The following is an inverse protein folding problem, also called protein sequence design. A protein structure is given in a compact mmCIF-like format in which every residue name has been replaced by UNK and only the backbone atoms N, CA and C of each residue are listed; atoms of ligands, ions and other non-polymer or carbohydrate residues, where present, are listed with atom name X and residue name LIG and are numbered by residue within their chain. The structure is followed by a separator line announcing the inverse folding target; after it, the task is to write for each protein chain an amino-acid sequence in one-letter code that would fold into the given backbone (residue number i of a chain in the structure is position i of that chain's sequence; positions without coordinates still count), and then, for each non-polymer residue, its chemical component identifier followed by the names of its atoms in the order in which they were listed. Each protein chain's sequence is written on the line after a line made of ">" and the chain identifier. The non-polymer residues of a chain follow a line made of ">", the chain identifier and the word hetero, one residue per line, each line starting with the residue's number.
data_IF_111105167261
#
_entry.id   IF_111105167261
#
_cell.length_a   1.000
_cell.length_b   1.000
_cell.length_c   1.000
_cell.angle_alpha   90.00
_cell.angle_beta   90.00
_cell.angle_gamma   90.00
#
_symmetry.space_group_name_H-M   'P 1'
#
loop_
_entity.id
_entity.type
_entity.pdbx_description
1 polymer ?
#
# COMPACT_ATOMS: atom_id res chain seq x y z
N UNK A 1 -12.80 4.09 -8.28
CA UNK A 1 -11.28 3.77 -7.62
C UNK A 1 -10.24 5.02 -8.44
N UNK A 2 -10.41 6.00 -8.41
CA UNK A 2 -9.65 6.92 -9.94
C UNK A 2 -9.76 8.40 -9.50
N UNK A 3 -10.71 8.87 -8.40
CA UNK A 3 -10.37 10.76 -7.59
C UNK A 3 -9.30 10.80 -7.12
N UNK A 4 -8.50 9.87 -6.14
CA UNK A 4 -7.49 10.59 -5.14
C UNK A 4 -6.55 11.84 -6.11
N UNK A 5 -5.89 10.53 -7.95
CA UNK A 5 -5.14 11.03 -8.50
C UNK A 5 -5.50 12.39 -9.83
N UNK A 6 -6.79 12.28 -9.92
CA UNK A 6 -7.62 13.01 -10.48
C UNK A 6 -7.79 14.42 -9.88
N UNK A 7 -8.04 14.60 -8.34
CA UNK A 7 -7.62 15.80 -7.96
C UNK A 7 -6.38 16.04 -7.61
N UNK A 8 -5.24 15.48 -7.60
CA UNK A 8 -3.80 15.90 -7.78
C UNK A 8 -3.12 16.11 -8.99
N UNK A 9 -2.65 17.51 -8.90
CA UNK A 9 -1.99 17.57 -10.17
C UNK A 9 -0.72 16.93 -10.80
N UNK A 10 -0.47 16.21 -11.72
CA UNK A 10 0.83 14.90 -11.61
C UNK A 10 2.23 15.96 -11.83
N UNK A 11 1.82 16.79 -11.97
CA UNK A 11 3.32 17.94 -12.19
C UNK A 11 3.93 18.28 -10.91
N UNK A 12 2.80 18.51 -9.71
CA UNK A 12 2.88 18.98 -8.46
C UNK A 12 3.64 17.59 -7.92
N UNK A 13 3.22 16.21 -7.85
CA UNK A 13 3.94 14.80 -7.85
C UNK A 13 5.30 14.71 -8.11
N UNK A 14 6.07 15.69 -9.61
CA UNK A 14 6.88 15.57 -10.01
C UNK A 14 7.82 15.81 -9.27
N UNK A 15 7.34 16.63 -8.54
CA UNK A 15 8.93 17.45 -7.32
C UNK A 15 8.47 17.32 -6.18
N UNK A 16 7.60 17.63 -5.79
CA UNK A 16 6.86 17.30 -4.19
C UNK A 16 6.32 15.70 -4.03
N UNK A 17 6.26 15.36 -2.45
CA UNK A 17 5.68 14.23 -2.27
C UNK A 17 4.09 13.96 -2.63
N UNK A 18 3.46 13.24 -1.64
CA UNK A 18 2.37 13.26 -1.62
C UNK A 18 2.04 13.77 -0.47
N UNK A 19 2.49 13.56 0.47
CA UNK A 19 2.19 14.38 1.65
C UNK A 19 2.64 16.22 1.83
N UNK A 20 3.09 16.37 0.64
CA UNK A 20 2.88 17.95 0.61
C UNK A 20 2.22 18.50 -0.39
N UNK A 21 1.48 17.38 -1.60
CA UNK A 21 0.72 17.90 -2.26
C UNK A 21 -0.60 18.23 -1.99
N UNK A 22 -0.72 16.66 -0.67
CA UNK A 22 -2.30 16.29 -0.99
C UNK A 22 -2.42 15.48 1.14
N UNK A 23 -1.70 16.64 1.72
CA UNK A 23 -1.11 15.67 2.94
C UNK A 23 -2.62 14.94 3.65
N UNK A 24 -3.80 15.46 3.21
CA UNK A 24 -5.07 14.93 4.22
C UNK A 24 -5.26 13.35 3.22
N UNK A 25 -4.87 12.65 2.14
CA UNK A 25 -4.99 11.67 1.42
C UNK A 25 -3.74 10.54 2.45
N UNK A 26 -2.75 10.95 3.00
CA UNK A 26 -2.13 10.37 3.91
C UNK A 26 -2.50 9.87 4.59
N UNK A 27 -3.92 10.44 5.24
CA UNK A 27 -4.22 9.71 6.71
C UNK A 27 -4.71 8.51 6.46
N UNK A 28 -5.53 8.21 5.16
CA UNK A 28 -6.12 6.88 4.86
C UNK A 28 -4.75 5.87 4.41
N UNK A 29 -4.81 4.57 5.42
CA UNK A 29 -3.68 3.81 5.33
C UNK A 29 -3.47 2.38 4.30
N UNK A 30 -5.31 2.84 3.56
CA UNK A 30 -4.80 2.68 1.84
C UNK A 30 -4.15 3.09 1.29
N UNK A 31 -3.39 4.06 0.92
CA UNK A 31 -2.92 4.59 0.40
C UNK A 31 -1.29 5.16 0.92
N UNK A 32 -0.10 4.50 -0.17
CA UNK A 32 0.82 4.65 0.44
C UNK A 32 1.55 5.20 -1.14
N UNK A 33 2.13 6.29 -0.32
CA UNK A 33 3.51 6.72 -1.32
C UNK A 33 4.95 6.82 -1.25
N UNK A 34 5.60 6.04 -2.35
CA UNK A 34 7.47 6.10 -2.15
C UNK A 34 8.01 6.91 -3.32
N UNK A 35 8.53 8.25 -1.80
CA UNK A 35 9.15 9.46 -2.69
C UNK A 35 10.64 8.78 -3.57
N UNK A 36 11.19 7.38 -2.83
CA UNK A 36 12.64 7.36 -3.82
C UNK A 36 12.30 7.08 -5.13
N UNK A 37 10.89 5.55 -5.32
CA UNK A 37 10.80 5.39 -6.87
C UNK A 37 9.26 5.93 -7.46
N UNK A 38 9.23 7.05 -6.54
CA UNK A 38 8.01 8.11 -7.03
C UNK A 38 6.36 7.49 -7.88
N UNK A 39 6.07 6.40 -6.76
CA UNK A 39 4.98 5.48 -6.78
C UNK A 39 3.90 5.58 -5.49
N UNK A 40 2.95 5.42 -6.25
CA UNK A 40 1.57 5.56 -5.01
C UNK A 40 0.79 3.94 -5.53
N UNK A 41 0.86 3.69 -3.92
CA UNK A 41 -0.29 2.55 -4.32
C UNK A 41 -1.90 2.80 -3.37
N UNK A 42 -2.78 2.31 -3.97
CA UNK A 42 -4.04 2.50 -3.67
C UNK A 42 -4.73 1.01 -3.80
N UNK A 43 -5.06 0.85 -2.06
CA UNK A 43 -5.95 -0.08 -2.33
C UNK A 43 -7.30 -0.10 -2.31
N UNK A 44 -7.89 -0.92 -3.00
CA UNK A 44 -9.76 -0.83 -3.37
C UNK A 44 -10.08 -1.76 -2.36
N UNK A 45 -11.73 -1.29 -2.28
CA UNK A 45 -12.65 -2.06 -1.54
C UNK A 45 -12.83 -3.50 -1.95
N UNK A 46 -12.57 -3.62 -3.33
CA UNK A 46 -12.67 -5.29 -3.89
C UNK A 46 -11.10 -5.91 -4.36
N UNK A 47 -10.18 -5.40 -3.00
CA UNK A 47 -9.13 -6.29 -3.05
C UNK A 47 -8.26 -5.97 -4.45
N UNK A 48 -8.67 -5.11 -4.88
CA UNK A 48 -7.61 -4.52 -6.26
C UNK A 48 -6.29 -3.53 -5.61
N UNK A 49 -4.73 -3.32 -5.38
CA UNK A 49 -4.20 -2.88 -5.14
C UNK A 49 -4.00 -1.66 -6.98
N UNK A 50 -4.51 -0.08 -7.32
CA UNK A 50 -4.26 0.52 -8.10
C UNK A 50 -2.74 0.64 -8.17
N UNK A 51 -1.36 0.92 -8.76
CA UNK A 51 -0.20 1.30 -8.42
C UNK A 51 -0.12 2.18 -9.79
N UNK A 52 0.22 3.02 -9.39
CA UNK A 52 0.72 4.86 -9.68
C UNK A 52 1.91 4.86 -10.05
N UNK A 53 2.79 4.68 -10.80
CA UNK A 53 4.09 4.79 -11.54
C UNK A 53 4.35 6.54 -12.17
N UNK A 54 4.59 7.25 -11.27
CA UNK A 54 4.34 9.00 -12.15
C UNK A 54 5.34 9.86 -12.81
N UNK A 55 6.64 8.56 -12.93
CA UNK A 55 7.75 9.21 -13.79
C UNK A 55 7.33 8.72 -15.52
N UNK A 56 6.16 7.62 -15.77
CA UNK A 56 5.83 7.04 -16.89
C UNK A 56 4.22 7.27 -17.14
N UNK A 57 3.25 7.80 -16.07
CA UNK A 57 1.94 7.77 -16.08
C UNK A 57 1.46 6.60 -16.08
N UNK A 58 1.88 5.33 -16.17
CA UNK A 58 1.43 3.99 -16.14
C UNK A 58 0.63 3.67 -14.78
N UNK A 59 -0.64 3.61 -15.05
CA UNK A 59 -1.16 2.38 -13.56
C UNK A 59 -0.95 0.84 -13.65
N UNK A 60 -1.08 0.27 -12.97
CA UNK A 60 -0.91 -1.22 -12.73
C UNK A 60 -2.39 -1.07 -12.12
N UNK A 61 -3.11 -2.39 -12.60
CA UNK A 61 -4.45 -3.08 -11.41
C UNK A 61 -4.03 -4.14 -11.23
N UNK A 62 -3.67 -4.62 -9.41
CA UNK A 62 -3.09 -5.86 -9.10
C UNK A 62 -4.19 -6.47 -8.30
N UNK A 63 -4.69 -7.83 -8.58
CA UNK A 63 -5.81 -8.27 -7.93
C UNK A 63 -5.09 -8.87 -6.60
N UNK A 64 -5.12 -8.43 -5.77
CA UNK A 64 -4.01 -8.55 -4.02
C UNK A 64 -5.07 -9.57 -3.30
N UNK A 65 -5.90 -9.43 -3.26
CA UNK A 65 -7.04 -9.73 -2.27
C UNK A 65 -8.78 -9.77 -2.91
N UNK A 66 -9.37 -10.93 -2.08
CA UNK A 66 -10.47 -11.42 -2.53
C UNK A 66 -11.63 -10.10 -1.92
N UNK A 67 -11.03 -9.52 -0.51
CA UNK A 67 -11.73 -8.57 0.29
C UNK A 67 -11.26 -7.42 0.11
N UNK A 68 -11.71 -6.12 0.76
CA UNK A 68 -11.53 -4.50 0.68
C UNK A 68 -9.77 -4.77 1.19
N UNK A 69 -8.63 -3.71 0.61
CA UNK A 69 -7.19 -4.23 1.11
C UNK A 69 -7.73 -2.51 2.46
N UNK A 70 -7.46 -2.99 3.22
CA UNK A 70 -7.66 -1.53 4.59
C UNK A 70 -6.40 -1.36 4.88
N UNK A 71 -5.30 -1.55 4.80
CA UNK A 71 -3.68 -0.83 4.47
C UNK A 71 -2.92 -1.28 3.87
N UNK A 72 -2.33 -0.48 3.13
CA UNK A 72 -0.77 -0.98 2.64
C UNK A 72 0.47 0.11 2.80
N UNK A 73 1.61 -0.46 2.73
CA UNK A 73 2.22 0.42 2.83
C UNK A 73 3.65 0.20 1.87
N UNK A 74 4.95 0.72 1.04
CA UNK A 74 5.69 0.73 1.02
C UNK A 74 7.12 0.91 1.41
N UNK A 75 7.79 -0.29 1.67
CA UNK A 75 9.11 -0.84 1.44
C UNK A 75 9.94 1.36 1.76
N UNK A 76 11.06 1.55 2.75
CA UNK A 76 11.62 3.10 2.79
C UNK A 76 12.86 3.03 1.59
N UNK A 77 13.33 1.61 0.99
CA UNK A 77 13.63 1.33 -0.08
C UNK A 77 13.45 1.03 -1.45
N UNK A 78 12.08 1.15 -1.20
CA UNK A 78 10.84 1.11 -2.41
C UNK A 78 10.86 0.07 -3.19
N UNK A 79 11.61 -1.21 -2.57
CA UNK A 79 11.68 -2.57 -3.48
C UNK A 79 10.50 -3.46 -3.22
N UNK A 80 9.60 -3.33 -2.06
CA UNK A 80 9.03 -3.99 -1.52
C UNK A 80 7.44 -3.19 -1.21
N UNK A 81 6.14 -3.84 -1.53
CA UNK A 81 5.31 -2.97 -1.06
C UNK A 81 4.19 -4.20 -0.57
N UNK A 82 3.59 -4.37 0.40
CA UNK A 82 2.68 -4.73 1.61
C UNK A 82 1.29 -4.54 1.23
N UNK A 83 0.78 -5.38 1.26
CA UNK A 83 -1.10 -5.14 1.57
C UNK A 83 -2.10 -6.15 2.57
N UNK A 84 -2.63 -5.06 2.78
CA UNK A 84 -3.21 -6.57 4.28
C UNK A 84 -4.94 -6.20 4.05
N UNK A 85 -5.37 -7.44 3.72
CA UNK A 85 -7.03 -7.57 4.01
C UNK A 85 -7.42 -8.32 5.28
N UNK A 86 -8.15 -7.32 6.42
CA UNK A 86 -8.70 -7.68 7.71
C UNK A 86 -9.84 -8.53 7.29
N UNK A 87 -10.48 -8.60 6.41
CA UNK A 87 -11.98 -9.52 5.86
C UNK A 87 -11.07 -10.43 5.60
N UNK A 88 -10.16 -10.75 4.93
CA UNK A 88 -9.24 -12.20 4.99
C UNK A 88 -8.37 -12.90 6.31
N UNK A 89 -8.42 -11.23 6.96
CA UNK A 89 -6.72 -11.93 7.86
C UNK A 89 -5.89 -12.22 6.96
N UNK A 90 -5.87 -11.41 5.85
CA UNK A 90 -4.38 -11.80 5.17
C UNK A 90 -3.38 -10.53 4.55
N UNK A 91 -1.97 -10.81 4.61
CA UNK A 91 -0.84 -9.88 4.54
C UNK A 91 -0.62 -10.36 3.85
N UNK A 92 0.02 -9.76 2.88
CA UNK A 92 0.36 -9.86 1.35
C UNK A 92 1.77 -9.02 1.11
N UNK A 93 2.93 -9.33 0.80
CA UNK A 93 4.36 -9.31 0.26
C UNK A 93 4.37 -8.91 -1.07
N UNK A 94 5.03 -7.82 -1.82
CA UNK A 94 4.74 -7.52 -3.73
C UNK A 94 6.41 -7.06 -3.69
N UNK A 95 6.85 -7.80 -4.50
CA UNK A 95 8.49 -7.60 -5.17
C UNK A 95 8.23 -6.56 -6.30
N UNK A 96 8.37 -5.40 -6.18
CA UNK A 96 7.95 -4.20 -6.52
C UNK A 96 9.37 -4.01 -7.62
N UNK A 97 9.58 -4.21 -8.80
CA UNK A 97 10.40 -4.01 -9.86
C UNK A 97 10.01 -2.99 -10.78
N UNK A 98 10.91 -1.31 -11.36
CA UNK A 98 10.75 -0.56 -12.18
C UNK A 98 11.58 -0.84 -13.44
N UNK A 99 11.35 -1.15 -14.51
CA UNK A 99 12.02 -0.75 -15.62
C UNK A 99 13.65 -0.13 -15.80
N UNK A 100 14.57 -0.73 -15.93
CA UNK A 100 16.00 0.10 -15.97
C UNK A 100 15.65 1.11 -17.00
N UNK A 101 16.11 2.79 -16.21
CA UNK A 101 16.03 4.06 -16.93
C UNK A 101 14.83 3.97 -17.83
N UNK A 102 13.36 3.52 -17.43
CA UNK A 102 12.29 3.69 -17.77
C UNK A 102 11.97 2.53 -19.20
N UNK A 103 13.11 2.22 -19.28
CA UNK A 103 13.09 0.92 -20.51
C UNK A 103 12.95 -0.43 -20.04
N UNK A 104 11.55 -1.29 -20.45
CA UNK A 104 10.99 -2.37 -19.94
C UNK A 104 9.51 -2.34 -19.06
N UNK A 105 9.08 -2.84 -18.98
CA UNK A 105 7.30 -3.37 -18.15
C UNK A 105 8.12 -3.55 -16.64
N UNK A 106 7.26 -2.21 -15.71
CA UNK A 106 7.09 -2.63 -14.27
C UNK A 106 6.74 -3.98 -14.23
N UNK A 107 7.05 -4.59 -12.81
CA UNK A 107 6.11 -5.80 -12.72
C UNK A 107 6.41 -5.87 -11.02
N UNK A 108 4.98 -5.86 -11.01
CA UNK A 108 4.84 -6.32 -9.33
C UNK A 108 4.13 -7.99 -9.07
N UNK A 109 4.80 -8.70 -8.01
CA UNK A 109 5.08 -10.06 -7.62
C UNK A 109 4.88 -10.69 -6.31
N UNK A 110 3.39 -10.62 -6.29
CA UNK A 110 3.30 -11.47 -4.47
C UNK A 110 4.32 -12.51 -4.37
N UNK A 111 5.35 -12.00 -3.79
CA UNK A 111 6.73 -12.72 -2.94
C UNK A 111 5.96 -14.15 -1.48
N UNK A 112 5.14 -13.35 -0.74
CA UNK A 112 5.21 -14.13 0.24
C UNK A 112 3.46 -13.23 0.65
N UNK A 113 2.43 -14.54 1.22
CA UNK A 113 1.08 -14.17 1.98
C UNK A 113 1.47 -15.05 3.45
N UNK A 114 0.90 -13.92 4.42
CA UNK A 114 0.91 -14.60 5.91
C UNK A 114 -0.85 -14.44 6.00
N UNK A 115 -1.09 -15.37 6.99
CA UNK A 115 -2.15 -15.51 7.91
C UNK A 115 -2.16 -14.61 8.87
N UNK A 116 -2.92 -13.93 9.24
CA UNK A 116 -2.72 -12.93 10.37
C UNK A 116 -3.99 -13.32 11.44
N UNK A 117 -3.89 -13.28 13.01
CA UNK A 117 -5.01 -13.56 13.66
C UNK A 117 -5.94 -12.61 13.34
N UNK A 118 -6.94 -13.82 13.84
CA UNK A 118 -8.40 -12.99 13.36
C UNK A 118 -9.25 -11.88 14.73
N UNK A 119 -9.38 -10.76 14.33
CA UNK A 119 -9.79 -9.57 14.77
C UNK A 119 -11.49 -10.24 15.04
N UNK A 120 -11.99 -9.67 16.50
CA UNK A 120 -13.36 -9.49 16.40
C UNK A 120 -14.13 -8.59 15.69
N UNK A 121 -15.04 -9.27 14.95
CA UNK A 121 -16.12 -8.28 14.15
C UNK A 121 -15.86 -6.78 14.61
N UNK A 122 -16.85 -6.50 15.79
CA UNK A 122 -16.99 -5.45 16.83
C UNK A 122 -15.76 -4.46 16.76
N UNK A 123 -14.42 -4.72 16.46
CA UNK A 123 -13.25 -3.96 16.62
C UNK A 123 -13.11 -3.91 14.86
N UNK A 124 -13.15 -4.43 13.63
CA UNK A 124 -13.19 -4.47 12.50
C UNK A 124 -13.66 -2.73 12.33
N UNK A 125 -14.95 -2.65 13.03
CA UNK A 125 -15.88 -1.92 12.74
C UNK A 125 -15.49 -0.63 13.48
N UNK A 126 -14.31 -0.46 13.81
CA UNK A 126 -14.31 0.65 14.53
C UNK A 126 -13.13 1.90 13.86
N UNK A 127 -13.65 2.86 13.73
CA UNK A 127 -13.42 4.15 12.38
C UNK A 127 -11.97 4.48 13.32
N UNK A 128 -12.30 4.58 14.59
CA UNK A 128 -10.58 5.52 15.60
C UNK A 128 -9.49 4.38 15.38
N UNK A 129 -9.83 2.86 15.38
CA UNK A 129 -8.41 1.96 15.04
C UNK A 129 -8.48 0.92 13.82
N UNK A 130 -8.27 1.28 12.84
CA UNK A 130 -8.10 0.64 11.66
C UNK A 130 -6.31 0.56 11.79
N UNK A 131 -6.70 -0.73 10.94
CA UNK A 131 -5.17 -1.49 10.60
C UNK A 131 -4.18 -0.75 10.52
N UNK A 132 -3.00 -0.75 10.57
CA UNK A 132 -1.79 -0.06 10.39
C UNK A 132 -0.72 -0.74 10.11
N UNK A 133 0.08 -0.44 8.94
CA UNK A 133 1.29 -1.15 8.47
C UNK A 133 2.67 -0.21 8.31
N UNK A 134 3.50 -0.33 9.30
CA UNK A 134 4.20 0.39 9.82
C UNK A 134 5.92 -0.55 9.68
N UNK A 135 6.21 -0.48 8.86
CA UNK A 135 8.14 -0.73 8.10
C UNK A 135 8.55 -0.34 9.52
N UNK A 136 10.14 -1.74 9.48
CA UNK A 136 10.78 -1.28 10.96
C UNK A 136 11.80 -0.90 10.02
N UNK A 137 12.24 -1.72 9.19
CA UNK A 137 13.35 -1.25 8.48
C UNK A 137 13.01 -1.84 7.14
N UNK A 138 14.01 -2.08 6.21
CA UNK A 138 13.90 -2.78 4.60
C UNK A 138 12.76 -4.36 4.60
N UNK A 139 13.28 -5.02 5.40
CA UNK A 139 12.85 -6.49 5.03
C UNK A 139 11.77 -6.55 6.41
N UNK A 140 11.06 -5.82 7.35
CA UNK A 140 10.32 -6.39 8.57
C UNK A 140 9.49 -5.12 8.78
N UNK A 141 7.98 -5.28 8.57
CA UNK A 141 6.98 -4.52 8.91
C UNK A 141 6.43 -5.13 9.83
N UNK A 142 5.82 -4.40 10.70
CA UNK A 142 4.58 -4.36 11.80
C UNK A 142 3.29 -4.01 11.38
N UNK A 143 2.67 -5.32 11.85
CA UNK A 143 1.21 -4.89 11.44
C UNK A 143 0.62 -4.74 13.08
N UNK A 144 -0.35 -3.58 12.89
CA UNK A 144 -0.86 -2.91 14.21
C UNK A 144 -2.63 -3.17 14.07
N UNK A 145 -2.98 -3.82 14.53
CA UNK A 145 -4.55 -4.19 14.31
C UNK A 145 -5.60 -3.29 15.35
N UNK A 146 -6.77 -2.87 14.93
CA UNK A 146 -8.11 -2.54 15.75
C UNK A 146 -7.91 -2.61 17.52
N UNK A 147 -7.50 -4.13 17.91
CA UNK A 147 -7.57 -4.37 19.15
C UNK A 147 -6.39 -3.95 19.73
N UNK A 148 -5.05 -3.10 18.99
CA UNK A 148 -4.12 -3.14 19.75
C UNK A 148 -3.18 -4.32 19.68
N UNK A 149 -3.03 -5.50 18.96
CA UNK A 149 -2.56 -6.65 18.48
C UNK A 149 -1.00 -6.10 17.51
N UNK A 150 0.07 -6.22 17.76
CA UNK A 150 1.16 -5.77 17.09
C UNK A 150 2.19 -7.45 16.63
N UNK A 151 1.66 -7.86 15.16
CA UNK A 151 2.48 -8.87 14.64
C UNK A 151 3.50 -8.21 13.53
N UNK A 152 4.76 -8.92 13.78
CA UNK A 152 5.59 -8.80 12.65
C UNK A 152 6.18 -9.18 11.52
N UNK A 153 5.85 -9.36 10.34
CA UNK A 153 6.30 -10.06 9.37
C UNK A 153 7.87 -9.76 8.46
N UNK A 154 8.60 -10.93 7.97
CA UNK A 154 9.73 -10.41 7.13
C UNK A 154 9.20 -11.28 6.05
N UNK A 155 9.68 -10.05 5.32
CA UNK A 155 9.44 -10.18 3.62
C UNK A 155 10.80 -11.70 2.85
#
# INVERSE_FOLDING_TARGET
>A
MDVILHCVDPGHLKVRGLDEVFPAVCKFHQVSHCSATRRIAVGAKNGNIALYELRSAKCQHIPAHGCAITACAFSPDGKFLVSYASGENRLSFWQTSTGMFGLGNSQTKCTKSYSTSPIAEMSRLNPMRVAKLVWMNNRTVALMLADGSETRFNV
#
